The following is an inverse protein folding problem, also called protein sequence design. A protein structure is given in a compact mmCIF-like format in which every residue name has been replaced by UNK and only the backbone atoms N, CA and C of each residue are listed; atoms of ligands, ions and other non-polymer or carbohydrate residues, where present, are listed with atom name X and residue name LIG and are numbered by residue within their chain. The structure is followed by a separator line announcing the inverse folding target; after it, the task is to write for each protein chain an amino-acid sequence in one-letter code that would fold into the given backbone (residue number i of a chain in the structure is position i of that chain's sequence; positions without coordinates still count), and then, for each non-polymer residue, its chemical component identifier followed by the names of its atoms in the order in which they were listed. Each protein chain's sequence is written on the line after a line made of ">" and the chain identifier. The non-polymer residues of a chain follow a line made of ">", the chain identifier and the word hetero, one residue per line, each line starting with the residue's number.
data_IF_115234761230
#
_entry.id   IF_115234761230
#
_cell.length_a   1.000
_cell.length_b   1.000
_cell.length_c   1.000
_cell.angle_alpha   90.00
_cell.angle_beta   90.00
_cell.angle_gamma   90.00
#
_symmetry.space_group_name_H-M   'P 1'
#
loop_
_entity.id
_entity.type
_entity.pdbx_description
1 polymer ?
#
# COMPACT_ATOMS: atom_id res chain seq x y z
N UNK A 1 -15.37 -21.47 17.56
CA UNK A 1 -15.26 -19.94 17.51
C UNK A 1 -14.77 -19.38 18.52
N UNK A 2 -13.85 -18.42 18.42
CA UNK A 2 -13.24 -18.13 19.70
C UNK A 2 -13.87 -16.63 20.29
N UNK A 3 -14.89 -17.13 21.40
CA UNK A 3 -15.74 -15.70 22.00
C UNK A 3 -15.00 -14.39 22.11
N UNK A 4 -15.29 -13.26 21.96
CA UNK A 4 -14.76 -11.93 21.60
C UNK A 4 -13.98 -11.94 23.11
N UNK A 5 -14.29 -12.70 24.39
CA UNK A 5 -13.42 -12.26 25.19
C UNK A 5 -12.05 -13.02 25.27
N UNK A 6 -12.08 -14.26 24.83
CA UNK A 6 -10.97 -15.17 24.46
C UNK A 6 -9.96 -14.27 23.78
N UNK A 7 -10.52 -13.40 22.82
CA UNK A 7 -9.48 -12.88 21.93
C UNK A 7 -8.68 -11.31 22.18
N UNK A 8 -8.89 -11.10 23.62
CA UNK A 8 -8.52 -9.92 24.13
C UNK A 8 -7.80 -10.65 25.20
N UNK A 9 -8.41 -11.64 26.00
CA UNK A 9 -7.19 -12.51 26.87
C UNK A 9 -5.73 -12.85 26.28
N UNK A 10 -6.06 -13.73 24.80
CA UNK A 10 -4.80 -14.03 23.97
C UNK A 10 -3.90 -12.58 23.35
N UNK A 11 -4.43 -11.81 23.09
CA UNK A 11 -3.91 -10.42 22.86
C UNK A 11 -3.30 -10.21 24.11
N UNK A 12 -3.99 -9.75 25.32
CA UNK A 12 -3.02 -9.18 26.00
C UNK A 12 -1.74 -10.28 26.52
N UNK A 13 -2.01 -11.66 26.98
CA UNK A 13 -0.90 -12.40 26.90
C UNK A 13 0.24 -12.60 26.03
N UNK A 14 -0.09 -12.22 24.70
CA UNK A 14 0.42 -12.13 23.60
C UNK A 14 1.91 -10.51 23.63
N UNK A 15 0.66 -9.39 24.52
CA UNK A 15 1.28 -8.31 24.23
C UNK A 15 2.00 -8.02 25.80
N UNK A 16 2.48 -9.62 26.41
CA UNK A 16 3.42 -9.40 27.52
C UNK A 16 2.28 -8.93 29.00
N UNK A 17 1.24 -9.34 28.80
CA UNK A 17 0.35 -9.74 30.32
C UNK A 17 -0.35 -8.10 30.38
N UNK A 18 -0.52 -7.49 28.95
CA UNK A 18 -0.91 -6.17 28.82
C UNK A 18 -2.47 -6.29 28.38
N UNK A 19 -3.55 -5.90 29.56
CA UNK A 19 -4.29 -6.16 29.24
C UNK A 19 -4.89 -4.95 28.30
N UNK A 20 -4.41 -3.62 28.77
CA UNK A 20 -5.20 -2.43 27.97
C UNK A 20 -5.01 -2.20 26.32
N UNK A 21 -3.83 -3.00 26.05
CA UNK A 21 -3.11 -3.44 24.72
C UNK A 21 -3.84 -4.24 24.23
N UNK A 22 -4.23 -5.31 25.03
CA UNK A 22 -5.26 -7.27 24.68
C UNK A 22 -6.53 -6.66 24.07
N UNK A 23 -6.83 -5.76 25.14
CA UNK A 23 -8.47 -4.78 24.60
C UNK A 23 -8.70 -4.02 23.62
N UNK A 24 -7.64 -3.27 23.07
CA UNK A 24 -7.27 -2.42 22.26
C UNK A 24 -7.55 -3.18 20.67
N UNK A 25 -6.34 -3.91 20.98
CA UNK A 25 -6.36 -4.90 19.93
C UNK A 25 -7.54 -5.83 19.38
N UNK A 26 -8.20 -6.37 20.28
CA UNK A 26 -9.67 -6.90 20.15
C UNK A 26 -10.59 -6.11 19.64
N UNK A 27 -10.89 -4.49 20.53
CA UNK A 27 -11.14 -3.89 19.88
C UNK A 27 -11.26 -3.27 18.72
N UNK A 28 -10.28 -3.16 17.86
CA UNK A 28 -10.19 -3.25 16.70
C UNK A 28 -10.09 -3.99 15.49
N UNK A 29 -9.81 -5.63 16.13
CA UNK A 29 -10.43 -6.90 14.91
C UNK A 29 -11.85 -6.68 15.24
N UNK A 30 -12.55 -6.38 16.28
CA UNK A 30 -13.88 -6.52 15.80
C UNK A 30 -14.69 -5.19 15.48
N UNK A 31 -14.09 -4.53 15.29
CA UNK A 31 -14.68 -2.90 14.14
C UNK A 31 -14.34 -3.52 12.99
N UNK A 32 -12.94 -3.92 12.42
CA UNK A 32 -12.57 -4.22 10.91
C UNK A 32 -12.81 -5.66 10.32
N UNK A 33 -13.46 -6.60 11.54
CA UNK A 33 -14.29 -7.64 10.79
C UNK A 33 -13.01 -8.72 10.65
N UNK A 34 -13.61 -10.17 10.25
CA UNK A 34 -12.28 -11.30 9.73
C UNK A 34 -11.44 -10.61 9.06
N UNK A 35 -11.89 -9.97 8.13
CA UNK A 35 -10.81 -9.15 6.52
C UNK A 35 -9.87 -8.01 6.89
N UNK A 36 -10.48 -7.47 7.87
CA UNK A 36 -10.05 -6.12 8.22
C UNK A 36 -8.52 -5.89 8.46
N UNK A 37 -7.44 -5.15 7.76
CA UNK A 37 -6.20 -4.92 8.02
C UNK A 37 -6.13 -3.82 9.27
N UNK A 38 -5.37 -4.73 10.08
CA UNK A 38 -4.68 -3.61 11.24
C UNK A 38 -3.71 -3.15 11.01
N UNK A 39 -3.21 -1.95 11.60
CA UNK A 39 -1.86 -1.49 11.54
C UNK A 39 -1.46 -0.57 12.50
N UNK A 40 -0.04 -0.73 12.79
CA UNK A 40 0.45 -0.05 14.00
C UNK A 40 1.03 1.60 13.53
N UNK A 41 0.71 2.49 13.71
CA UNK A 41 1.92 3.34 14.00
C UNK A 41 1.74 4.49 14.96
N UNK A 42 3.32 5.19 15.03
CA UNK A 42 4.01 5.41 16.46
C UNK A 42 3.29 7.52 16.34
N UNK A 43 2.29 6.97 17.37
CA UNK A 43 1.66 7.94 17.74
C UNK A 43 2.57 9.37 18.54
N UNK A 44 2.42 10.69 18.17
CA UNK A 44 2.73 11.77 18.50
C UNK A 44 2.53 12.43 20.32
N UNK A 45 1.82 11.54 21.01
CA UNK A 45 1.01 11.23 22.56
C UNK A 45 1.17 9.94 22.94
N UNK A 46 1.26 10.46 23.92
CA UNK A 46 1.72 9.24 25.41
C UNK A 46 0.27 8.74 25.19
N UNK A 47 -0.78 8.75 24.98
CA UNK A 47 -2.39 8.20 24.66
C UNK A 47 -2.28 7.18 23.50
N UNK A 48 -2.50 5.99 24.07
CA UNK A 48 -3.10 5.21 22.57
C UNK A 48 -4.31 5.33 21.73
N UNK A 49 -4.41 5.66 20.72
CA UNK A 49 -5.91 5.94 19.78
C UNK A 49 -6.12 4.76 18.72
N UNK A 50 -7.36 4.61 18.79
CA UNK A 50 -7.49 3.75 17.36
C UNK A 50 -8.28 4.11 16.31
N UNK A 51 -7.87 4.30 15.43
CA UNK A 51 -8.87 4.93 14.45
C UNK A 51 -8.75 3.75 13.02
N UNK A 52 -10.24 4.09 12.65
CA UNK A 52 -10.66 3.37 11.45
C UNK A 52 -10.85 3.60 10.23
N UNK A 53 -10.04 3.25 9.22
CA UNK A 53 -10.00 4.24 7.93
C UNK A 53 -10.11 3.34 6.71
N UNK A 54 -11.29 4.13 5.73
CA UNK A 54 -11.45 2.98 4.75
C UNK A 54 -10.13 3.30 3.74
N UNK A 55 -10.18 2.16 3.41
CA UNK A 55 -8.57 1.44 2.73
C UNK A 55 -8.78 -0.06 1.71
N UNK A 56 -7.80 0.02 1.17
CA UNK A 56 -7.88 -1.62 -0.30
C UNK A 56 -6.81 -1.87 0.09
N UNK A 57 -6.87 -3.30 0.33
CA UNK A 57 -5.63 -4.42 0.49
C UNK A 57 -5.79 -5.67 -0.40
N UNK A 58 -4.77 -5.52 -1.40
CA UNK A 58 -4.96 -7.19 -2.13
C UNK A 58 -3.63 -7.51 -2.23
N UNK A 59 -3.59 -9.12 -2.61
CA UNK A 59 -2.20 -10.15 -2.61
C UNK A 59 -1.59 -9.55 -3.60
N UNK A 60 -0.35 -8.08 -3.77
CA UNK A 60 0.61 -8.18 -4.65
C UNK A 60 1.32 -7.16 -4.01
N UNK A 61 2.67 -7.32 -4.40
CA UNK A 61 3.97 -6.60 -3.94
C UNK A 61 4.70 -6.04 -5.47
N UNK A 62 5.24 -5.13 -4.79
CA UNK A 62 6.30 -4.26 -5.89
C UNK A 62 6.59 -5.63 -6.70
N UNK A 63 7.31 -5.26 -7.79
CA UNK A 63 7.76 -5.37 -9.12
C UNK A 63 9.16 -5.80 -8.76
N UNK A 64 9.92 -4.26 -8.18
CA UNK A 64 11.15 -4.64 -7.95
C UNK A 64 11.61 -4.25 -6.61
N UNK A 65 12.77 -5.09 -5.59
CA UNK A 65 13.46 -4.83 -4.25
C UNK A 65 13.89 -2.93 -4.61
N UNK A 66 14.20 -2.65 -5.42
CA UNK A 66 14.71 -1.67 -5.75
C UNK A 66 13.74 -0.51 -5.55
N UNK A 67 12.86 -1.07 -5.66
CA UNK A 67 11.53 0.18 -5.37
C UNK A 67 11.33 0.34 -3.77
N UNK A 68 11.79 -0.28 -2.23
CA UNK A 68 11.68 -0.19 -1.00
C UNK A 68 12.31 1.49 -0.62
N UNK A 69 11.85 1.46 0.59
CA UNK A 69 11.97 2.86 0.96
C UNK A 69 12.34 2.39 2.49
N UNK A 70 12.20 1.42 2.95
CA UNK A 70 12.52 0.82 4.54
C UNK A 70 13.23 -0.36 4.24
N UNK A 71 14.46 0.21 3.91
CA UNK A 71 15.75 -1.35 3.39
C UNK A 71 15.69 -2.03 4.64
N UNK A 72 15.08 -1.76 6.26
CA UNK A 72 14.80 -2.53 7.13
C UNK A 72 13.89 -3.83 7.12
N UNK A 73 12.88 -2.79 7.00
CA UNK A 73 11.54 -3.43 7.04
C UNK A 73 11.22 -3.90 5.41
N UNK A 74 12.08 -4.20 4.81
CA UNK A 74 11.86 -4.09 3.12
C UNK A 74 10.71 -3.63 2.65
N UNK A 75 9.94 -2.33 3.26
CA UNK A 75 8.78 -2.19 2.87
C UNK A 75 8.81 -0.50 1.59
N UNK A 76 7.69 -0.59 1.29
CA UNK A 76 7.77 0.68 0.59
C UNK A 76 6.67 1.18 1.01
N UNK A 77 6.95 2.30 1.49
CA UNK A 77 5.90 3.59 2.33
C UNK A 77 5.65 4.87 2.00
N UNK A 78 5.04 5.55 1.08
CA UNK A 78 4.49 6.77 0.43
C UNK A 78 3.40 7.41 1.65
N UNK A 79 3.69 8.35 2.07
CA UNK A 79 2.58 9.85 2.07
C UNK A 79 2.41 10.74 0.78
N UNK A 80 0.69 11.20 1.11
CA UNK A 80 0.36 12.47 -0.24
C UNK A 80 0.77 11.22 -1.54
N UNK A 81 0.45 9.96 -1.69
CA UNK A 81 0.81 9.67 -3.16
C UNK A 81 0.37 9.27 -4.25
N UNK A 82 0.15 9.40 -5.23
CA UNK A 82 -0.48 9.63 -6.36
C UNK A 82 -0.17 8.02 -7.04
N UNK A 83 -1.36 7.63 -7.36
CA UNK A 83 -1.95 6.47 -8.11
C UNK A 83 -1.78 6.52 -9.63
N UNK A 84 -1.38 5.54 -10.23
CA UNK A 84 -1.32 5.55 -11.86
C UNK A 84 -2.17 4.61 -12.06
N UNK A 85 -3.00 4.05 -12.45
CA UNK A 85 -3.72 3.02 -12.71
C UNK A 85 -3.81 2.61 -14.51
N UNK A 86 -3.43 1.55 -15.30
CA UNK A 86 -2.94 0.91 -16.12
C UNK A 86 -3.68 -0.34 -16.62
N UNK A 87 -4.64 0.11 -17.23
CA UNK A 87 -5.54 -1.75 -17.56
C UNK A 87 -4.45 -2.36 -19.09
N UNK A 88 -3.14 -2.20 -19.02
CA UNK A 88 -2.52 -2.60 -20.47
C UNK A 88 -1.20 -2.37 -19.95
N UNK A 89 0.20 -3.32 -20.67
CA UNK A 89 1.44 -3.33 -20.65
C UNK A 89 2.15 -2.27 -20.64
N UNK A 90 2.87 -2.02 -19.99
CA UNK A 90 3.79 -0.26 -19.97
C UNK A 90 4.72 -1.30 -20.47
N UNK A 91 5.30 -1.12 -22.02
CA UNK A 91 6.46 -1.65 -22.37
C UNK A 91 7.48 -0.29 -22.20
N UNK A 92 7.32 0.94 -22.69
CA UNK A 92 8.63 1.51 -22.84
C UNK A 92 8.00 2.74 -21.86
N UNK A 93 9.00 3.59 -20.75
CA UNK A 93 8.88 4.64 -19.93
C UNK A 93 8.46 5.97 -20.76
N UNK A 94 8.70 6.02 -22.31
CA UNK A 94 8.20 7.10 -23.29
C UNK A 94 6.43 7.45 -23.01
N UNK A 95 6.34 6.50 -22.70
CA UNK A 95 4.09 6.99 -22.13
C UNK A 95 4.12 7.29 -21.30
N UNK A 96 4.70 7.22 -20.25
CA UNK A 96 4.84 7.93 -19.25
C UNK A 96 5.65 9.35 -19.31
N UNK A 97 5.99 9.49 -19.83
CA UNK A 97 7.30 10.82 -19.86
C UNK A 97 6.43 12.22 -19.04
N UNK A 98 4.92 12.98 -19.40
CA UNK A 98 4.45 13.49 -19.12
C UNK A 98 4.32 13.80 -17.31
N UNK A 99 3.77 12.52 -17.14
CA UNK A 99 3.43 11.98 -15.51
C UNK A 99 4.73 11.80 -14.84
N UNK A 100 5.76 11.20 -15.36
CA UNK A 100 6.79 11.10 -14.40
C UNK A 100 7.84 12.77 -14.50
N UNK A 101 7.70 13.74 -15.51
CA UNK A 101 7.96 15.18 -15.27
C UNK A 101 7.25 15.84 -14.54
N UNK A 102 5.71 15.41 -13.98
CA UNK A 102 4.58 16.30 -13.39
C UNK A 102 5.26 16.24 -12.13
N UNK A 103 5.43 14.84 -11.78
CA UNK A 103 6.17 14.02 -10.32
C UNK A 103 7.60 14.56 -10.09
N UNK A 104 8.46 15.02 -11.01
CA UNK A 104 9.74 15.06 -10.82
C UNK A 104 9.42 16.83 -10.09
N UNK A 105 8.34 17.62 -11.15
CA UNK A 105 8.46 18.70 -11.06
C UNK A 105 7.77 19.47 -9.78
N UNK A 106 6.92 18.73 -9.16
CA UNK A 106 6.06 18.68 -8.01
C UNK A 106 6.63 18.10 -6.84
N UNK A 107 7.68 17.17 -7.02
CA UNK A 107 7.93 16.45 -5.69
C UNK A 107 6.94 15.24 -5.24
N UNK A 108 6.42 14.59 -5.49
CA UNK A 108 5.11 13.70 -4.88
C UNK A 108 5.57 12.60 -5.89
N UNK A 109 5.20 11.64 -4.72
CA UNK A 109 5.45 9.86 -5.07
C UNK A 109 4.33 9.76 -5.60
N UNK A 110 4.65 8.18 -6.90
CA UNK A 110 3.71 7.91 -7.68
C UNK A 110 4.02 6.66 -7.02
N UNK A 111 2.06 5.63 -7.19
CA UNK A 111 2.18 4.12 -7.17
C UNK A 111 1.67 3.86 -8.90
N UNK A 112 2.87 3.14 -9.41
CA UNK A 112 2.12 2.33 -10.87
C UNK A 112 1.42 1.28 -10.43
N UNK A 113 0.04 0.84 -11.05
CA UNK A 113 -0.27 -0.43 -10.90
C UNK A 113 -0.75 -0.50 -12.51
N UNK A 114 -0.15 -1.38 -12.92
CA UNK A 114 -0.11 -1.92 -14.06
C UNK A 114 -0.86 -3.63 -14.63
N UNK A 115 -1.11 -4.19 -15.65
CA UNK A 115 -1.25 -5.53 -15.90
C UNK A 115 0.19 -5.95 -15.82
N UNK A 116 1.24 -5.35 -16.80
CA UNK A 116 2.76 -5.97 -16.25
C UNK A 116 3.00 -4.43 -16.66
N UNK A 117 4.61 -4.53 -16.55
CA UNK A 117 5.79 -3.43 -16.64
C UNK A 117 6.69 -4.58 -17.82
N UNK A 118 7.06 -3.86 -18.28
CA UNK A 118 7.99 -4.89 -18.92
C UNK A 118 9.45 -4.45 -18.55
N UNK A 119 10.62 -5.01 -19.13
CA UNK A 119 12.13 -4.81 -19.02
C UNK A 119 12.56 -3.70 -18.64
N UNK A 120 12.33 -3.27 -20.35
CA UNK A 120 12.98 -1.32 -20.63
C UNK A 120 12.47 -0.45 -19.94
N UNK A 121 11.28 -0.46 -19.86
CA UNK A 121 10.11 0.35 -18.84
C UNK A 121 10.50 0.61 -17.38
N UNK A 122 10.43 -0.87 -16.38
CA UNK A 122 10.69 -0.80 -15.39
C UNK A 122 12.55 -0.91 -15.07
N UNK A 123 13.54 -0.87 -15.90
CA UNK A 123 14.97 -0.11 -15.83
C UNK A 123 15.17 1.03 -15.76
N UNK A 124 13.98 1.82 -16.37
CA UNK A 124 13.87 3.58 -16.86
C UNK A 124 13.34 3.94 -15.24
N UNK A 125 11.94 3.34 -15.07
CA UNK A 125 12.16 3.43 -13.67
C UNK A 125 12.56 3.54 -12.47
N UNK A 126 13.69 2.38 -11.84
CA UNK A 126 14.58 1.98 -11.11
C UNK A 126 15.84 3.02 -11.35
N UNK A 127 16.19 3.12 -12.71
CA UNK A 127 17.19 4.24 -12.59
C UNK A 127 16.63 5.47 -12.53
N UNK A 128 15.93 5.93 -12.32
CA UNK A 128 15.33 7.32 -11.72
C UNK A 128 15.16 7.62 -10.28
N UNK A 129 14.21 5.81 -9.68
CA UNK A 129 14.33 6.02 -8.46
C UNK A 129 15.96 5.74 -7.68
N UNK A 130 16.71 5.09 -8.24
CA UNK A 130 18.05 5.19 -7.52
C UNK A 130 18.62 6.24 -7.67
N UNK A 131 18.51 7.12 -8.63
CA UNK A 131 18.99 8.76 -8.36
C UNK A 131 18.78 9.97 -7.96
N UNK A 132 17.20 9.33 -7.35
CA UNK A 132 16.84 10.21 -6.25
C UNK A 132 15.99 11.12 -7.11
N UNK A 133 15.76 11.52 -8.92
CA UNK A 133 14.91 12.03 -8.89
C UNK A 133 13.06 11.62 -8.83
N UNK A 134 12.85 10.51 -8.33
CA UNK A 134 11.39 10.50 -8.53
C UNK A 134 11.37 9.39 -7.22
N UNK A 135 10.01 9.95 -6.70
CA UNK A 135 9.69 8.30 -5.76
C UNK A 135 9.13 8.07 -6.43
N UNK A 136 9.32 6.38 -6.75
CA UNK A 136 8.29 5.74 -7.38
C UNK A 136 8.24 4.36 -6.57
N UNK A 137 7.43 3.67 -7.04
CA UNK A 137 6.91 1.92 -7.05
C UNK A 137 6.07 1.71 -8.29
N UNK A 138 5.88 0.15 -8.20
CA UNK A 138 5.01 -0.27 -9.11
C UNK A 138 4.76 -1.78 -8.78
N UNK A 139 3.91 -1.95 -8.58
CA UNK A 139 3.23 -3.33 -8.81
C UNK A 139 2.16 -4.02 -10.35
N UNK A 140 1.78 -4.97 -10.40
CA UNK A 140 1.26 -5.69 -11.09
C UNK A 140 -0.45 -5.24 -10.51
N UNK A 141 -1.35 -5.31 -11.15
CA UNK A 141 -2.84 -5.14 -11.19
C UNK A 141 -3.55 -6.33 -10.46
N UNK A 142 -3.85 -6.32 -9.30
CA UNK A 142 -4.83 -7.50 -8.90
C UNK A 142 -5.71 -8.13 -9.92
N UNK A 143 -5.82 -9.33 -9.83
CA UNK A 143 -6.62 -9.92 -10.77
C UNK A 143 -6.07 -10.12 -12.08
N UNK A 144 -6.97 -11.03 -13.21
CA UNK A 144 -6.44 -11.26 -14.37
C UNK A 144 -7.86 -10.96 -15.57
N UNK A 145 -7.80 -10.57 -16.87
CA UNK A 145 -8.54 -10.43 -17.34
C UNK A 145 -9.52 -9.53 -17.41
N UNK A 146 -11.14 -9.75 -17.59
CA UNK A 146 -11.94 -8.53 -17.42
C UNK A 146 -11.90 -7.88 -15.84
N UNK A 147 -11.58 -9.17 -14.67
CA UNK A 147 -11.70 -8.70 -13.22
C UNK A 147 -10.49 -7.60 -13.22
N UNK A 148 -9.76 -7.79 -14.08
CA UNK A 148 -8.29 -6.97 -13.61
C UNK A 148 -8.62 -5.23 -13.95
N UNK A 149 -9.74 -4.98 -14.94
CA UNK A 149 -10.41 -3.35 -15.76
C UNK A 149 -11.35 -3.37 -14.28
N UNK A 150 -11.64 -4.43 -14.00
CA UNK A 150 -12.89 -4.20 -12.49
C UNK A 150 -11.96 -3.47 -11.29
N UNK A 151 -11.46 -4.62 -10.64
CA UNK A 151 -10.25 -3.91 -9.85
C UNK A 151 -9.85 -2.59 -9.61
N UNK A 152 -8.77 -2.10 -11.05
CA UNK A 152 -8.81 -1.14 -10.97
C UNK A 152 -9.89 0.01 -11.36
N UNK A 153 -10.58 -0.16 -11.57
CA UNK A 153 -12.08 0.83 -11.43
C UNK A 153 -12.45 0.90 -10.27
N UNK A 154 -12.29 -0.05 -9.15
CA UNK A 154 -12.40 0.24 -7.67
C UNK A 154 -11.49 1.04 -7.07
N UNK A 155 -10.44 0.51 -6.98
CA UNK A 155 -9.07 1.44 -6.88
C UNK A 155 -9.18 3.36 -7.33
N UNK A 156 -9.60 3.04 -8.36
CA UNK A 156 -9.77 4.50 -9.03
C UNK A 156 -11.11 5.57 -8.02
N UNK A 157 -11.96 4.74 -7.92
CA UNK A 157 -13.26 5.49 -7.32
C UNK A 157 -12.80 5.81 -5.85
N UNK A 158 -12.38 4.47 -5.14
CA UNK A 158 -11.91 4.75 -3.44
C UNK A 158 -11.02 5.78 -3.24
N UNK A 159 -10.19 5.65 -4.25
CA UNK A 159 -9.04 7.41 -4.40
C UNK A 159 -9.11 8.29 -4.65
N UNK A 160 -10.36 8.60 -5.54
CA UNK A 160 -10.86 9.77 -5.99
C UNK A 160 -10.00 9.73 -7.89
N UNK A 161 -9.51 9.05 -8.56
CA UNK A 161 -9.09 9.12 -9.55
C UNK A 161 -10.58 8.71 -10.50
N UNK A 162 -10.50 9.27 -11.59
CA UNK A 162 -11.16 8.99 -12.77
C UNK A 162 -10.94 8.23 -14.12
#
# INVERSE_FOLDING_TARGET
>A
MVEDSELADVAAVSAGNNYEVGNMIAEALSKVGRKGVVTLEEGKSAENSLYVVEGMQFDRGYISPYFVTDSEKMTVEFENCKLLLVDKKITNARDLINILEDAIRNGFPILIIAEDIEQEALATLVVNKLRGSLKIAALKAPGFGERKSQYLDDIAILTGGL
#
